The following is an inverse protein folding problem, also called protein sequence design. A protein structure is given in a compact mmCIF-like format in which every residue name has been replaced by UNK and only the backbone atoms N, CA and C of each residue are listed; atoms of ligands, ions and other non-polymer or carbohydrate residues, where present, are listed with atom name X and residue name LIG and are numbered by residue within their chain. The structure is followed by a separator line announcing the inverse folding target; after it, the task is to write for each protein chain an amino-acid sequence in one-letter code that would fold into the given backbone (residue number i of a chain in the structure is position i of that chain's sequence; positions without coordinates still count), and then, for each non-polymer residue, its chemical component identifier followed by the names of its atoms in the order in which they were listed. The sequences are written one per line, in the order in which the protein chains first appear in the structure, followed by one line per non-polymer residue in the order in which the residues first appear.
data_IF_562966423548
#
_entry.id   IF_562966423548
#
_cell.length_a   1.000
_cell.length_b   1.000
_cell.length_c   1.000
_cell.angle_alpha   90.00
_cell.angle_beta   90.00
_cell.angle_gamma   90.00
#
_symmetry.space_group_name_H-M   'P 1'
#
loop_
_entity.id
_entity.type
_entity.pdbx_description
1 polymer ?
#
# COMPACT_ATOMS: atom_id res chain seq x y z
N UNK A 1 6.34 3.72 7.23
CA UNK A 1 7.17 2.39 6.81
C UNK A 1 7.07 2.05 5.14
N UNK A 2 8.26 1.36 4.35
CA UNK A 2 7.82 1.48 2.93
C UNK A 2 6.78 0.02 2.66
N UNK A 3 5.97 0.45 1.77
CA UNK A 3 5.30 -0.75 1.11
C UNK A 3 6.38 -1.22 0.19
N UNK A 4 6.08 -2.90 -0.18
CA UNK A 4 5.05 -3.95 0.54
C UNK A 4 5.33 -4.04 2.18
N UNK A 5 6.56 -3.76 2.28
CA UNK A 5 7.34 -4.45 3.86
C UNK A 5 6.60 -4.40 4.71
N UNK A 6 6.59 -2.66 5.06
CA UNK A 6 5.92 -2.59 6.36
C UNK A 6 4.79 -3.43 6.92
N UNK A 7 3.40 -4.07 6.05
CA UNK A 7 2.66 -4.78 6.20
C UNK A 7 3.18 -6.43 7.32
N UNK A 8 3.98 -6.81 7.09
CA UNK A 8 4.76 -7.37 7.69
C UNK A 8 5.33 -7.30 8.79
N UNK A 9 5.56 -6.19 9.34
CA UNK A 9 6.24 -5.34 10.98
C UNK A 9 5.32 -4.84 11.75
N UNK A 10 4.75 -3.93 11.07
CA UNK A 10 3.58 -2.89 11.66
C UNK A 10 2.17 -2.98 11.25
N UNK A 11 1.80 -3.80 10.42
CA UNK A 11 0.58 -3.80 9.64
C UNK A 11 -0.63 -4.26 10.40
N UNK A 12 -0.26 -5.23 11.52
CA UNK A 12 -1.28 -5.26 12.89
C UNK A 12 -1.43 -4.17 13.69
N UNK A 13 -0.26 -3.64 13.71
CA UNK A 13 -0.82 -2.12 14.90
C UNK A 13 -1.58 -1.02 14.28
N UNK A 14 -0.91 -0.92 12.78
CA UNK A 14 -1.95 0.19 12.12
C UNK A 14 -3.77 -0.27 11.82
N UNK A 15 -3.80 -1.64 11.78
CA UNK A 15 -4.95 -2.10 11.22
C UNK A 15 -5.86 -2.44 12.79
N UNK A 16 -5.07 -3.42 13.57
CA UNK A 16 -5.58 -3.78 14.67
C UNK A 16 -5.33 -2.70 15.76
N UNK A 17 -4.26 -2.29 16.11
CA UNK A 17 -4.44 -1.78 17.48
C UNK A 17 -5.50 -0.19 17.54
N UNK A 18 -5.22 0.51 18.20
CA UNK A 18 -6.40 1.74 19.11
C UNK A 18 -6.11 2.36 17.79
N UNK A 19 -7.47 3.24 17.67
CA UNK A 19 -7.64 4.50 16.52
C UNK A 19 -7.33 5.75 16.78
N UNK A 20 -5.62 5.78 17.02
CA UNK A 20 -4.92 7.25 17.15
C UNK A 20 -3.86 7.16 15.88
N UNK A 21 -3.81 6.40 14.79
CA UNK A 21 -3.20 6.62 14.13
C UNK A 21 -3.58 7.39 12.71
N UNK A 22 -3.09 8.05 12.07
CA UNK A 22 -3.27 9.18 10.95
C UNK A 22 -2.48 8.46 9.73
N UNK A 23 -2.52 7.98 8.66
CA UNK A 23 -2.05 7.44 7.35
C UNK A 23 -2.05 8.11 6.44
N UNK A 24 -0.76 8.53 5.35
CA UNK A 24 -0.43 8.78 4.42
C UNK A 24 -0.07 8.16 3.61
N UNK A 25 -0.65 7.40 2.42
CA UNK A 25 0.32 6.60 1.40
C UNK A 25 1.10 7.68 0.39
N UNK A 26 2.04 7.50 0.14
CA UNK A 26 2.82 7.96 -0.83
C UNK A 26 2.98 6.81 -1.90
N UNK A 27 1.99 7.14 -3.39
CA UNK A 27 2.33 5.77 -4.21
C UNK A 27 2.97 7.02 -5.65
N UNK A 28 3.88 6.25 -6.32
CA UNK A 28 4.80 6.22 -7.43
C UNK A 28 4.18 5.36 -8.51
N UNK A 29 4.71 5.76 -10.34
CA UNK A 29 4.65 4.79 -11.13
C UNK A 29 5.95 4.33 -10.71
N UNK A 30 5.53 2.63 -10.85
CA UNK A 30 6.61 1.46 -10.92
C UNK A 30 7.56 1.49 -12.00
N UNK A 31 7.59 2.62 -12.98
CA UNK A 31 8.32 2.17 -14.47
C UNK A 31 7.98 1.17 -15.38
N UNK A 32 9.00 0.80 -15.68
CA UNK A 32 8.31 -0.86 -16.81
C UNK A 32 8.48 -1.73 -16.14
N UNK A 33 7.25 -2.32 -16.38
CA UNK A 33 6.64 -3.49 -15.93
C UNK A 33 7.55 -4.61 -16.09
N UNK A 34 8.22 -5.14 -14.64
CA UNK A 34 9.13 -6.75 -15.05
C UNK A 34 8.15 -7.61 -14.63
N UNK A 35 8.10 -8.64 -15.48
CA UNK A 35 7.71 -9.71 -15.59
C UNK A 35 7.82 -10.71 -14.30
N UNK A 36 7.00 -11.13 -13.73
CA UNK A 36 7.27 -12.59 -12.56
C UNK A 36 6.40 -13.79 -13.78
N UNK A 37 7.92 -14.87 -13.53
CA UNK A 37 7.79 -15.88 -13.74
C UNK A 37 6.30 -16.83 -13.81
N UNK A 38 5.44 -17.07 -14.79
CA UNK A 38 4.80 -18.32 -14.32
C UNK A 38 2.89 -17.66 -13.90
N UNK A 39 3.61 -15.87 -13.96
CA UNK A 39 2.53 -15.69 -13.11
C UNK A 39 1.56 -14.38 -14.77
N UNK A 40 0.40 -14.29 -14.60
CA UNK A 40 -0.33 -13.16 -15.52
C UNK A 40 -0.10 -11.86 -15.27
N UNK A 41 0.68 -11.44 -14.15
CA UNK A 41 1.16 -9.85 -13.55
C UNK A 41 2.39 -10.08 -13.46
N UNK A 42 3.05 -8.95 -13.53
CA UNK A 42 4.24 -8.21 -13.39
C UNK A 42 4.64 -7.51 -12.07
N UNK A 43 5.74 -7.44 -11.36
CA UNK A 43 6.01 -6.96 -10.32
C UNK A 43 5.20 -5.58 -9.73
N UNK A 44 5.52 -4.71 -10.87
CA UNK A 44 4.37 -3.11 -10.54
C UNK A 44 3.28 -3.20 -10.26
N UNK A 45 2.54 -4.36 -11.41
CA UNK A 45 1.16 -4.28 -11.19
C UNK A 45 0.75 -5.03 -9.36
N UNK A 46 1.34 -6.38 -9.24
CA UNK A 46 1.91 -6.43 -7.67
C UNK A 46 1.74 -5.32 -6.42
N UNK A 47 3.26 -4.24 -6.83
CA UNK A 47 3.04 -3.40 -5.79
C UNK A 47 1.56 -2.89 -5.64
N UNK A 48 1.04 -1.82 -6.76
CA UNK A 48 -0.10 -1.50 -6.93
C UNK A 48 -1.33 -1.93 -6.30
N UNK A 49 -1.30 -3.58 -6.53
CA UNK A 49 -2.20 -4.01 -6.09
C UNK A 49 -2.25 -4.39 -4.58
N UNK A 50 -1.05 -4.19 -3.78
CA UNK A 50 -0.90 -4.38 -2.87
C UNK A 50 -1.40 -3.11 -1.74
N UNK A 51 -0.67 -2.07 -2.45
CA UNK A 51 -0.80 -0.65 -2.11
C UNK A 51 -2.37 -0.33 -2.03
N UNK A 52 -3.19 -0.41 -3.41
CA UNK A 52 -4.50 -0.53 -3.28
C UNK A 52 -5.15 -1.48 -2.24
N UNK A 53 -5.18 -2.90 -2.31
CA UNK A 53 -5.85 -3.75 -0.77
C UNK A 53 -4.98 -3.08 0.86
N UNK A 54 -3.65 -2.34 0.83
CA UNK A 54 -3.84 -1.44 1.88
C UNK A 54 -4.42 -0.64 2.38
N UNK A 55 -5.21 0.41 1.57
CA UNK A 55 -5.38 1.84 1.48
C UNK A 55 -7.09 1.07 1.85
N UNK A 56 -7.71 0.41 1.31
CA UNK A 56 -9.11 -0.29 1.42
C UNK A 56 -9.42 -0.75 2.93
N UNK A 57 -7.93 -1.52 2.91
CA UNK A 57 -8.43 -2.13 4.69
C UNK A 57 -8.46 -1.02 5.44
N UNK A 58 -7.61 -0.08 5.33
CA UNK A 58 -8.02 1.10 6.70
C UNK A 58 -9.05 2.17 6.57
N UNK A 59 -9.17 1.88 5.24
CA UNK A 59 -11.18 2.73 5.31
C UNK A 59 -11.71 1.75 5.84
N UNK A 60 -12.09 0.84 5.40
CA UNK A 60 -12.95 -0.42 5.65
C UNK A 60 -12.93 -0.31 7.44
N UNK A 61 -11.42 -0.38 8.05
CA UNK A 61 -11.39 -0.15 9.63
C UNK A 61 -11.87 1.67 10.30
N UNK A 62 -12.19 2.34 9.32
CA UNK A 62 -12.55 3.50 9.80
C UNK A 62 -11.42 4.42 10.32
N UNK A 63 -10.04 3.75 9.97
CA UNK A 63 -8.95 4.37 9.79
C UNK A 63 -8.44 5.95 9.11
N UNK A 64 -7.97 6.67 9.41
CA UNK A 64 -7.78 7.68 8.75
C UNK A 64 -6.57 7.95 8.01
N UNK A 65 -6.59 7.76 6.84
CA UNK A 65 -6.31 7.33 5.85
C UNK A 65 -5.96 8.29 4.57
N UNK A 66 -5.41 8.68 3.71
CA UNK A 66 -4.95 9.27 2.43
C UNK A 66 -3.84 9.19 1.89
N UNK A 67 -4.42 9.41 0.11
CA UNK A 67 -2.96 8.69 -0.73
C UNK A 67 -3.00 9.74 -1.52
N UNK A 68 -1.62 10.01 -1.53
CA UNK A 68 -0.79 11.33 -2.67
C UNK A 68 -0.29 10.21 -3.71
N UNK A 69 -0.24 11.04 -5.16
CA UNK A 69 0.51 10.05 -5.80
C UNK A 69 1.96 11.10 -6.36
N UNK A 70 3.31 10.69 -6.56
CA UNK A 70 4.25 11.55 -6.67
C UNK A 70 4.69 12.30 -7.51
N UNK A 71 3.50 12.57 -8.90
CA UNK A 71 3.63 12.84 -9.58
C UNK A 71 2.77 14.54 -9.29
N UNK A 72 1.86 14.47 -8.08
CA UNK A 72 1.04 15.48 -7.91
C UNK A 72 1.54 16.62 -6.98
N UNK A 73 3.25 16.45 -6.78
CA UNK A 73 4.02 17.16 -5.86
C UNK A 73 4.84 17.81 -6.40
#
# INVERSE_FOLDING_TARGET
GFGPRYLHSTGQLHKGGPPSGLFLQVVDDTGEELAIPGQPFGFGKLIRAQAAGDFASLQERGRRVARIRLEDV
#
